data_IF_267539023786
#
_entry.id   IF_267539023786
#
_cell.length_a   1.000
_cell.length_b   1.000
_cell.length_c   1.000
_cell.angle_alpha   90.00
_cell.angle_beta   90.00
_cell.angle_gamma   90.00
#
_symmetry.space_group_name_H-M   'P 1'
#
loop_
_entity.id
_entity.type
_entity.pdbx_description
1 polymer ?
#
# COMPACT_ATOMS: atom_id res chain seq x y z
N UNK A 1 5.33 -26.98 -23.89
CA UNK A 1 6.85 -26.28 -23.50
C UNK A 1 5.86 -24.91 -22.78
N UNK A 2 6.22 -24.98 -21.28
CA UNK A 2 5.97 -23.61 -20.74
C UNK A 2 6.58 -22.60 -20.69
N UNK A 3 5.91 -21.91 -20.94
CA UNK A 3 6.02 -20.21 -21.50
C UNK A 3 6.73 -19.51 -19.77
N UNK A 4 7.38 -20.56 -19.26
CA UNK A 4 7.75 -19.59 -17.59
C UNK A 4 8.86 -19.60 -17.31
N UNK A 5 9.44 -18.73 -18.22
CA UNK A 5 10.95 -18.10 -18.18
C UNK A 5 10.39 -17.60 -16.78
N UNK A 6 12.15 -17.81 -15.97
CA UNK A 6 12.31 -16.92 -14.50
C UNK A 6 12.97 -15.55 -15.48
N UNK A 7 12.41 -14.54 -14.96
CA UNK A 7 12.39 -12.79 -15.22
C UNK A 7 14.16 -12.58 -15.26
N UNK A 8 14.92 -12.22 -15.51
CA UNK A 8 16.35 -12.09 -15.80
C UNK A 8 16.59 -11.04 -14.34
N UNK A 9 17.69 -11.50 -13.54
CA UNK A 9 17.91 -10.80 -12.58
C UNK A 9 18.21 -9.36 -12.55
N UNK A 10 17.44 -8.18 -12.04
CA UNK A 10 17.15 -6.54 -12.14
C UNK A 10 15.63 -6.49 -13.43
N UNK A 11 15.31 -7.41 -13.83
CA UNK A 11 13.78 -6.87 -14.59
C UNK A 11 13.49 -5.93 -14.29
N UNK A 12 12.88 -4.60 -14.39
CA UNK A 12 12.35 -3.36 -13.77
C UNK A 12 13.18 -3.17 -12.84
N UNK A 13 13.72 -3.36 -12.35
CA UNK A 13 14.86 -2.88 -11.41
C UNK A 13 14.69 -1.24 -11.17
N UNK A 14 15.13 -0.12 -12.24
CA UNK A 14 14.70 0.78 -12.16
C UNK A 14 13.63 1.58 -12.22
N UNK A 15 12.70 0.69 -12.97
CA UNK A 15 11.08 1.41 -12.52
C UNK A 15 10.30 1.15 -11.37
N UNK A 16 11.00 -0.27 -10.60
CA UNK A 16 10.68 0.27 -8.53
C UNK A 16 11.28 0.74 -8.26
N UNK A 17 12.43 1.38 -8.05
CA UNK A 17 13.58 2.15 -7.99
C UNK A 17 12.62 3.48 -7.95
N UNK A 18 12.17 3.99 -9.10
CA UNK A 18 11.57 5.02 -9.69
C UNK A 18 10.25 5.52 -8.36
N UNK A 19 9.58 4.10 -8.81
CA UNK A 19 8.44 4.48 -8.14
C UNK A 19 8.04 4.21 -6.52
N UNK A 20 8.95 3.40 -6.05
CA UNK A 20 9.69 3.58 -4.72
C UNK A 20 9.80 5.14 -4.40
N UNK A 21 10.91 5.68 -5.08
CA UNK A 21 11.16 7.19 -5.02
C UNK A 21 9.95 8.37 -5.16
N UNK A 22 8.79 7.91 -5.91
CA UNK A 22 7.56 8.69 -6.00
C UNK A 22 6.55 8.84 -4.83
N UNK A 23 6.75 7.45 -4.36
CA UNK A 23 6.06 7.17 -3.23
C UNK A 23 6.41 8.18 -1.98
N UNK A 24 7.96 7.85 -2.00
CA UNK A 24 8.36 8.55 -0.71
C UNK A 24 8.49 10.13 -0.79
N UNK A 25 8.62 10.53 -2.11
CA UNK A 25 8.39 12.47 -2.25
C UNK A 25 7.40 12.60 -2.02
N UNK A 26 6.05 11.66 -2.33
CA UNK A 26 4.69 12.04 -1.48
C UNK A 26 4.68 12.19 -0.53
N UNK A 27 4.53 11.79 0.03
CA UNK A 27 4.83 11.32 1.77
C UNK A 27 5.51 12.44 2.37
N UNK A 28 6.37 12.79 1.88
CA UNK A 28 6.98 13.73 2.03
C UNK A 28 6.49 15.24 2.16
N UNK A 29 6.15 15.41 0.96
CA UNK A 29 5.31 16.82 0.51
C UNK A 29 4.02 16.82 1.41
N UNK A 30 3.35 15.70 1.41
CA UNK A 30 1.60 15.76 2.33
C UNK A 30 2.01 15.78 4.00
N UNK A 31 3.03 14.87 4.14
CA UNK A 31 3.32 15.31 5.56
C UNK A 31 3.63 16.69 6.27
N UNK A 32 4.99 17.61 5.15
CA UNK A 32 4.87 18.64 5.30
C UNK A 32 3.74 19.39 5.17
N UNK A 33 3.17 19.62 4.25
CA UNK A 33 1.63 20.28 4.03
C UNK A 33 0.72 20.29 5.33
N UNK A 34 0.38 18.75 5.58
CA UNK A 34 -0.57 18.51 7.16
C UNK A 34 0.01 19.39 8.26
N UNK A 35 1.33 19.59 8.75
CA UNK A 35 2.46 20.16 9.58
C UNK A 35 1.97 21.63 9.96
N UNK A 36 2.49 22.14 8.50
CA UNK A 36 2.13 23.59 8.14
C UNK A 36 0.35 23.85 8.03
N UNK A 37 -0.39 23.15 8.00
CA UNK A 37 -2.25 23.71 8.38
C UNK A 37 -2.29 23.41 10.04
N UNK A 38 -2.05 22.52 10.43
CA UNK A 38 -1.84 22.30 11.84
C UNK A 38 -1.16 23.18 12.29
N UNK A 39 -0.34 23.83 11.69
CA UNK A 39 0.68 25.45 12.56
C UNK A 39 -0.24 26.33 12.20
N UNK A 40 -1.15 26.78 10.78
CA UNK A 40 -1.65 27.69 10.50
C UNK A 40 -2.79 28.05 11.04
N UNK A 41 -3.06 26.65 11.68
CA UNK A 41 -4.95 27.21 12.42
C UNK A 41 -4.14 26.79 14.23
N UNK A 42 -3.02 27.00 14.33
CA UNK A 42 -2.94 26.75 16.14
C UNK A 42 -3.54 25.36 16.27
N UNK A 43 -3.81 24.47 15.48
CA UNK A 43 -4.09 23.17 16.30
C UNK A 43 -3.43 22.42 17.27
N UNK A 44 -3.73 22.06 18.15
CA UNK A 44 -3.25 21.20 19.55
C UNK A 44 -3.41 20.01 19.07
N UNK A 45 -4.08 19.28 18.59
CA UNK A 45 -3.51 17.99 17.74
C UNK A 45 -3.48 17.66 16.37
N UNK A 46 -2.88 16.43 15.99
CA UNK A 46 -3.40 15.91 14.86
C UNK A 46 -3.97 14.57 14.83
N UNK A 47 -4.95 14.19 14.83
CA UNK A 47 -5.88 12.78 14.80
C UNK A 47 -5.49 12.45 13.64
N UNK A 48 -5.48 11.18 13.58
CA UNK A 48 -5.13 10.04 12.62
C UNK A 48 -6.10 8.62 12.38
N UNK A 49 -6.68 8.11 11.86
CA UNK A 49 -7.49 6.82 11.77
C UNK A 49 -6.31 5.79 12.09
N UNK A 50 -6.87 5.30 12.54
CA UNK A 50 -5.28 3.21 12.74
C UNK A 50 -6.39 2.77 11.33
N UNK A 51 -5.37 2.63 10.14
CA UNK A 51 -5.47 2.04 8.76
C UNK A 51 -4.68 0.73 9.01
N UNK A 52 -4.43 0.01 10.13
CA UNK A 52 -3.59 -1.62 10.11
C UNK A 52 -4.45 -2.38 9.83
N UNK A 53 -3.88 -2.56 8.72
CA UNK A 53 -4.35 -4.50 7.84
C UNK A 53 -5.49 -3.72 6.62
N UNK A 54 -5.91 -2.17 7.01
CA UNK A 54 -6.47 -1.68 5.25
C UNK A 54 -5.45 -1.78 4.09
N UNK A 55 -5.50 -2.36 2.96
CA UNK A 55 -4.76 -2.42 1.55
C UNK A 55 -5.89 -1.55 0.45
N UNK A 56 -4.97 -0.80 -0.10
CA UNK A 56 -5.92 0.03 -0.78
C UNK A 56 -6.36 -0.89 -2.08
N UNK A 57 -7.22 -0.58 -2.76
CA UNK A 57 -7.79 -1.30 -4.11
C UNK A 57 -7.19 -1.95 -4.85
N UNK A 58 -5.91 -2.03 -5.15
CA UNK A 58 -4.92 -2.38 -6.07
C UNK A 58 -3.98 -3.84 -5.59
N UNK A 59 -3.80 -3.54 -4.18
CA UNK A 59 -3.34 -4.48 -2.69
C UNK A 59 -4.56 -5.24 -2.22
N UNK A 60 -6.08 -4.97 -2.35
CA UNK A 60 -7.01 -5.82 -1.93
C UNK A 60 -7.01 -7.11 -3.25
N UNK A 61 -6.75 -8.04 -2.58
CA UNK A 61 -7.21 -9.34 -3.29
C UNK A 61 -7.85 -9.20 -3.55
N UNK A 62 -9.05 -8.90 -5.08
CA UNK A 62 -10.64 -9.86 -5.06
C UNK A 62 -10.78 -10.70 -4.24
N UNK A 63 -12.10 -10.38 -3.79
CA UNK A 63 -12.29 -12.27 -2.77
C UNK A 63 -12.28 -13.22 -3.64
N UNK A 64 -11.24 -13.84 -4.52
CA UNK A 64 -11.41 -15.15 -5.51
C UNK A 64 -12.29 -16.10 -4.59
N UNK A 65 -12.58 -16.64 -3.81
CA UNK A 65 -13.64 -17.41 -3.86
C UNK A 65 -14.21 -17.24 -1.68
N UNK A 66 -15.07 -16.40 -1.55
CA UNK A 66 -16.14 -15.89 -0.84
C UNK A 66 -16.65 -17.20 -0.33
N UNK A 67 -17.35 -17.92 -1.67
CA UNK A 67 -17.93 -19.21 -1.61
C UNK A 67 -18.01 -20.70 -2.44
N UNK A 68 -17.36 -21.21 -2.11
CA UNK A 68 -16.87 -22.63 -2.29
C UNK A 68 -15.72 -23.34 -1.78
N UNK A 69 -16.35 -24.06 -0.63
CA UNK A 69 -14.96 -25.20 -0.17
C UNK A 69 -13.90 -24.86 1.08
N UNK A 70 -13.36 -25.76 2.05
CA UNK A 70 -12.61 -25.73 2.98
C UNK A 70 -13.25 -24.66 3.94
N UNK A 71 -13.26 -25.27 5.18
CA UNK A 71 -13.36 -26.38 6.17
C UNK A 71 -14.22 -25.53 7.49
N UNK A 72 -14.91 -26.25 7.35
CA UNK A 72 -14.83 -27.47 8.22
C UNK A 72 -14.96 -26.93 9.59
N UNK A 73 -16.37 -27.41 10.60
CA UNK A 73 -16.26 -27.54 11.81
C UNK A 73 -15.57 -28.31 12.29
N UNK A 74 -14.52 -27.29 13.34
CA UNK A 74 -14.26 -28.17 14.32
C UNK A 74 -14.62 -26.99 15.68
N UNK A 75 -15.20 -27.93 16.88
CA UNK A 75 -15.79 -27.38 18.56
C UNK A 75 -14.66 -26.44 19.34
#
# INVERSE_FOLDING_TARGET
MGLGGSLQKGFCSHTYRKCRNINRQIGQIVSKRIVQIAQQFNADAIVFENLKGWKAKGGASAPYFANAFMDGLKV
#
